data_IF_543274258122
#
_entry.id   IF_543274258122
#
_cell.length_a   1.000
_cell.length_b   1.000
_cell.length_c   1.000
_cell.angle_alpha   90.00
_cell.angle_beta   90.00
_cell.angle_gamma   90.00
#
_symmetry.space_group_name_H-M   'P 1'
#
loop_
_entity.id
_entity.type
_entity.pdbx_description
1 polymer ?
#
# COMPACT_ATOMS: atom_id res chain seq x y z
N UNK A 1 -48.50 55.46 25.23
CA UNK A 1 -46.80 54.71 24.71
C UNK A 1 -46.27 54.25 25.78
N UNK A 2 -45.80 52.76 25.48
CA UNK A 2 -45.14 52.00 26.25
C UNK A 2 -43.47 51.41 25.96
N UNK A 3 -42.90 51.91 25.73
CA UNK A 3 -41.54 51.37 25.62
C UNK A 3 -40.79 50.33 27.01
N UNK A 4 -41.69 49.12 25.76
CA UNK A 4 -41.04 47.90 26.60
C UNK A 4 -39.35 47.44 26.51
N UNK A 5 -38.98 47.36 27.42
CA UNK A 5 -36.73 47.50 27.43
C UNK A 5 -36.48 46.28 26.03
N UNK A 6 -35.64 46.91 25.81
CA UNK A 6 -35.51 46.87 24.32
C UNK A 6 -33.91 45.38 24.72
N UNK A 7 -33.44 45.94 26.26
CA UNK A 7 -32.92 44.93 26.91
C UNK A 7 -32.73 43.45 26.94
N UNK A 8 -34.24 43.40 27.06
CA UNK A 8 -34.74 41.46 27.45
C UNK A 8 -34.08 40.70 25.86
N UNK A 9 -34.39 41.63 24.69
CA UNK A 9 -34.17 41.26 23.52
C UNK A 9 -32.94 41.07 23.34
N UNK A 10 -31.72 42.14 24.30
CA UNK A 10 -30.21 42.38 23.25
C UNK A 10 -29.73 41.20 23.84
N UNK A 11 -30.28 41.25 25.73
CA UNK A 11 -29.35 39.66 26.33
C UNK A 11 -29.87 38.44 25.21
N UNK A 12 -31.17 38.05 24.94
CA UNK A 12 -31.46 36.67 24.39
C UNK A 12 -30.28 36.56 22.95
N UNK A 13 -30.63 37.90 22.06
CA UNK A 13 -29.61 37.76 20.85
C UNK A 13 -27.85 37.62 21.37
N UNK A 14 -27.40 38.26 23.03
CA UNK A 14 -26.47 37.93 22.88
C UNK A 14 -25.98 35.98 23.55
N UNK A 15 -26.97 35.78 23.82
CA UNK A 15 -26.93 34.63 24.82
C UNK A 15 -26.92 33.57 23.25
N UNK A 16 -27.30 33.60 22.35
CA UNK A 16 -28.13 32.85 21.31
C UNK A 16 -26.80 32.97 20.55
N UNK A 17 -25.94 33.84 20.08
CA UNK A 17 -24.80 34.38 19.48
C UNK A 17 -23.80 33.70 20.07
N UNK A 18 -23.85 33.14 21.42
CA UNK A 18 -22.48 32.74 22.24
C UNK A 18 -22.98 31.37 21.69
N UNK A 19 -24.34 29.97 22.08
CA UNK A 19 -24.66 29.50 21.77
C UNK A 19 -24.30 28.83 20.15
N UNK A 20 -24.68 29.36 19.51
CA UNK A 20 -24.35 29.31 18.08
C UNK A 20 -22.62 28.97 17.83
N UNK A 21 -21.77 29.92 18.72
CA UNK A 21 -20.70 29.86 18.18
C UNK A 21 -20.37 28.69 19.19
N UNK A 22 -20.29 28.63 20.18
CA UNK A 22 -19.84 27.09 20.74
C UNK A 22 -20.60 26.11 20.01
N UNK A 23 -21.38 25.80 19.35
CA UNK A 23 -21.85 24.86 18.22
C UNK A 23 -21.04 24.65 17.09
N UNK A 24 -20.18 25.93 16.42
CA UNK A 24 -20.03 26.28 15.62
C UNK A 24 -18.64 25.51 16.00
N UNK A 25 -17.65 25.96 16.99
CA UNK A 25 -16.19 25.26 17.46
C UNK A 25 -16.58 23.77 17.39
N UNK A 26 -17.82 23.43 18.20
CA UNK A 26 -17.57 21.90 18.51
C UNK A 26 -17.60 21.06 17.21
N UNK A 27 -18.65 21.23 16.71
CA UNK A 27 -18.72 20.64 14.76
C UNK A 27 -16.86 20.91 14.18
N UNK A 28 -16.70 22.09 14.14
CA UNK A 28 -15.38 21.83 13.85
C UNK A 28 -14.35 21.29 14.14
N UNK A 29 -13.90 21.01 15.87
CA UNK A 29 -13.13 20.57 16.21
C UNK A 29 -13.31 18.83 15.92
N UNK A 30 -14.80 18.60 15.91
CA UNK A 30 -15.51 16.93 15.75
C UNK A 30 -14.89 16.60 14.06
N UNK A 31 -15.39 17.23 12.71
CA UNK A 31 -14.62 17.43 11.82
C UNK A 31 -13.01 17.30 11.63
N UNK A 32 -11.79 18.42 12.24
CA UNK A 32 -10.91 17.86 12.24
C UNK A 32 -10.25 16.83 13.22
N UNK A 33 -10.88 16.36 14.12
CA UNK A 33 -10.97 14.90 14.75
C UNK A 33 -10.58 13.57 13.83
N UNK A 34 -11.98 13.72 12.79
CA UNK A 34 -12.31 12.77 11.76
C UNK A 34 -11.02 12.80 10.61
N UNK A 35 -10.60 14.44 10.60
CA UNK A 35 -9.59 14.30 8.85
C UNK A 35 -8.38 13.52 9.74
N UNK A 36 -8.06 13.93 10.89
CA UNK A 36 -6.40 13.76 11.15
C UNK A 36 -6.91 11.95 11.37
N UNK A 37 -7.69 11.16 12.06
CA UNK A 37 -8.11 10.13 12.11
C UNK A 37 -8.07 9.35 10.82
N UNK A 38 -8.41 9.81 9.26
CA UNK A 38 -8.26 9.39 8.18
C UNK A 38 -7.24 9.25 7.31
N UNK A 39 -6.30 10.65 7.46
CA UNK A 39 -5.37 10.92 7.13
C UNK A 39 -4.00 9.92 7.41
N UNK A 40 -4.04 9.72 8.89
CA UNK A 40 -3.40 8.29 9.22
C UNK A 40 -3.58 6.76 8.84
N UNK A 41 -4.93 7.25 8.30
CA UNK A 41 -5.37 5.16 7.99
C UNK A 41 -4.73 5.23 6.47
N UNK A 42 -4.66 6.67 5.83
CA UNK A 42 -4.02 6.55 4.39
C UNK A 42 -2.68 6.19 4.30
N UNK A 43 -2.15 7.38 5.01
CA UNK A 43 -0.48 6.84 5.19
C UNK A 43 0.22 5.30 5.75
N UNK A 44 -0.97 4.56 6.50
CA UNK A 44 -0.10 2.94 6.63
C UNK A 44 -0.65 2.45 5.86
N UNK A 45 -1.76 2.74 4.80
CA UNK A 45 -1.76 2.08 3.97
C UNK A 45 -1.29 1.72 2.53
N UNK A 46 -0.94 3.30 2.36
CA UNK A 46 0.36 3.42 1.90
C UNK A 46 1.79 2.97 1.92
N UNK A 47 2.32 2.99 3.20
CA UNK A 47 3.17 1.98 3.73
C UNK A 47 3.01 0.63 3.09
N UNK A 48 1.96 -0.21 3.39
CA UNK A 48 1.56 -1.56 3.24
C UNK A 48 1.67 -1.87 2.06
N UNK A 49 1.18 -0.67 1.07
CA UNK A 49 1.33 -1.04 -0.19
C UNK A 49 2.39 -0.97 -1.15
N UNK A 50 3.28 -0.07 -0.49
CA UNK A 50 4.86 0.25 -1.12
C UNK A 50 5.20 -1.11 -0.70
N UNK A 51 5.75 -1.51 0.66
CA UNK A 51 6.67 -3.02 1.24
C UNK A 51 5.74 -4.27 0.42
N UNK A 52 4.48 -4.10 0.08
CA UNK A 52 4.44 -5.76 -0.79
C UNK A 52 4.64 -5.00 -2.20
N UNK A 53 4.59 -4.47 -2.72
CA UNK A 53 5.06 -3.81 -4.19
C UNK A 53 6.63 -4.10 -4.28
N UNK A 54 7.47 -3.97 -3.39
CA UNK A 54 8.72 -4.21 -3.24
C UNK A 54 8.89 -5.60 -3.06
N UNK A 55 8.26 -6.44 -1.97
CA UNK A 55 8.37 -8.00 -1.96
C UNK A 55 7.92 -8.57 -3.61
N UNK A 56 6.99 -8.18 -3.91
CA UNK A 56 6.45 -8.84 -5.14
C UNK A 56 7.69 -8.45 -6.18
N UNK A 57 7.99 -7.48 -6.29
CA UNK A 57 9.23 -7.44 -7.26
C UNK A 57 10.62 -8.68 -7.04
N UNK A 58 10.72 -8.37 -5.80
CA UNK A 58 11.45 -9.84 -5.17
C UNK A 58 11.72 -10.83 -5.43
N UNK A 59 10.10 -11.13 -5.22
CA UNK A 59 9.76 -12.67 -5.78
C UNK A 59 9.71 -12.91 -7.02
N UNK A 60 9.42 -12.19 -8.67
CA UNK A 60 9.78 -12.20 -9.50
C UNK A 60 10.61 -12.31 -10.16
N UNK A 61 11.67 -11.58 -9.68
CA UNK A 61 13.14 -11.77 -9.84
C UNK A 61 13.75 -13.43 -9.14
N UNK A 62 13.28 -13.73 -8.50
CA UNK A 62 13.44 -15.02 -7.92
C UNK A 62 12.74 -16.25 -8.70
N UNK A 63 11.58 -16.06 -9.49
CA UNK A 63 11.36 -16.89 -10.07
C UNK A 63 11.89 -16.80 -11.39
N UNK A 64 12.26 -15.66 -11.93
CA UNK A 64 12.54 -15.62 -13.14
C UNK A 64 14.32 -16.51 -13.18
N UNK A 65 15.10 -16.02 -12.33
CA UNK A 65 16.37 -16.47 -11.47
C UNK A 65 16.12 -18.22 -11.79
N UNK A 66 14.64 -18.77 -11.02
CA UNK A 66 14.62 -20.21 -10.92
C UNK A 66 14.43 -20.42 -12.24
N UNK A 67 13.54 -20.20 -12.70
CA UNK A 67 13.46 -20.40 -14.35
C UNK A 67 14.17 -19.43 -15.27
N UNK A 68 15.54 -19.07 -15.48
CA UNK A 68 16.73 -19.15 -15.93
C UNK A 68 17.24 -20.40 -16.56
N UNK A 69 16.87 -20.30 -18.27
CA UNK A 69 17.94 -21.53 -18.73
C UNK A 69 18.65 -22.11 -18.01
N UNK A 70 19.95 -21.23 -17.76
CA UNK A 70 21.26 -21.70 -17.22
C UNK A 70 21.36 -22.63 -15.82
N UNK A 71 19.81 -22.04 -15.20
CA UNK A 71 19.34 -22.65 -14.03
C UNK A 71 18.84 -24.18 -13.96
N UNK A 72 17.76 -24.15 -15.46
CA UNK A 72 17.13 -25.17 -15.88
C UNK A 72 18.23 -26.71 -16.51
N UNK A 73 19.20 -25.70 -16.99
CA UNK A 73 20.27 -26.39 -17.87
C UNK A 73 21.00 -27.06 -16.24
N UNK A 74 21.40 -26.51 -15.42
CA UNK A 74 22.36 -27.13 -14.60
C UNK A 74 21.31 -27.87 -13.60
N UNK A 75 20.22 -28.03 -13.32
CA UNK A 75 19.56 -28.32 -12.43
C UNK A 75 19.32 -30.12 -13.12
N UNK A 76 19.66 -30.30 -14.51
CA UNK A 76 19.36 -30.94 -15.65
C UNK A 76 20.94 -31.76 -15.78
N UNK A 77 22.08 -31.32 -15.70
CA UNK A 77 23.34 -32.12 -15.95
C UNK A 77 23.65 -32.25 -14.21
N UNK A 78 23.19 -31.75 -13.23
CA UNK A 78 23.57 -32.06 -12.17
C UNK A 78 22.43 -32.86 -11.59
N UNK A 79 21.40 -32.32 -11.45
CA UNK A 79 20.44 -33.35 -10.56
C UNK A 79 20.23 -34.93 -11.22
N UNK A 80 19.85 -34.55 -12.59
CA UNK A 80 19.02 -35.77 -13.62
C UNK A 80 20.00 -35.89 -14.34
N UNK A 81 21.37 -35.90 -14.64
CA UNK A 81 22.48 -36.62 -15.08
C UNK A 81 22.31 -36.60 -16.62
N UNK A 82 21.43 -35.35 -17.29
CA UNK A 82 21.26 -34.91 -18.25
C UNK A 82 22.56 -34.79 -18.93
N UNK A 83 22.89 -34.98 -20.36
CA UNK A 83 24.17 -34.51 -20.80
C UNK A 83 23.14 -34.09 -21.96
N UNK A 84 24.22 -32.95 -23.09
CA UNK A 84 23.58 -32.66 -24.23
C UNK A 84 23.60 -33.93 -25.35
N UNK A 85 22.60 -33.78 -25.92
CA UNK A 85 22.48 -34.65 -27.10
C UNK A 85 23.90 -34.96 -28.22
N UNK A 86 24.10 -33.69 -28.90
CA UNK A 86 25.36 -33.71 -29.13
C UNK A 86 26.68 -34.15 -28.81
N UNK A 87 27.05 -34.16 -27.00
CA UNK A 87 28.02 -35.10 -26.60
C UNK A 87 27.81 -36.05 -26.49
N UNK A 88 26.73 -36.72 -26.92
CA UNK A 88 26.23 -38.41 -26.38
C UNK A 88 26.88 -38.57 -27.93
N UNK A 89 25.96 -38.09 -29.33
CA UNK A 89 26.15 -38.82 -30.17
C UNK A 89 27.94 -38.04 -31.31
N UNK A 90 28.28 -37.24 -31.25
CA UNK A 90 30.30 -37.04 -30.91
C UNK A 90 30.92 -38.51 -30.32
N UNK A 91 31.17 -38.61 -29.01
CA UNK A 91 31.29 -39.66 -28.34
C UNK A 91 31.23 -41.49 -29.29
N UNK A 92 29.83 -41.31 -29.45
CA UNK A 92 29.72 -42.40 -30.25
C UNK A 92 30.28 -42.79 -31.47
N UNK A 93 30.55 -42.16 -32.30
CA UNK A 93 31.41 -41.86 -33.97
C UNK A 93 32.78 -41.89 -33.49
N UNK A 94 33.22 -41.54 -32.50
CA UNK A 94 34.45 -41.42 -32.21
C UNK A 94 35.10 -42.87 -31.73
N UNK A 95 33.85 -43.96 -31.42
CA UNK A 95 33.90 -45.19 -31.01
C UNK A 95 34.23 -45.95 -32.15
N UNK A 96 33.68 -45.88 -33.45
CA UNK A 96 33.75 -46.90 -34.52
C UNK A 96 34.74 -46.70 -35.86
N UNK A 97 35.58 -46.23 -35.27
CA UNK A 97 36.81 -45.68 -36.15
C UNK A 97 37.91 -46.34 -35.51
#
# INVERSE_FOLDING_TARGET
MQHKPRIGKARIILVSSIVLLGLLLLTFIHLQNIAISLSYQVEQSAAIIEELKRENKAYALQVLKLKSPDRVEQVAREKLGMMEPEAVLLKDKDLVN
#
